data_IF_864175572078
#
_entry.id   IF_864175572078
#
_cell.length_a   1.000
_cell.length_b   1.000
_cell.length_c   1.000
_cell.angle_alpha   90.00
_cell.angle_beta   90.00
_cell.angle_gamma   90.00
#
_symmetry.space_group_name_H-M   'P 1'
#
loop_
_entity.id
_entity.type
_entity.pdbx_description
1 polymer ?
#
# COMPACT_ATOMS: atom_id res chain seq x y z
N UNK A 1 -3.71 -14.31 -14.04
CA UNK A 1 -3.22 -12.81 -13.54
C UNK A 1 -3.28 -12.68 -15.00
N UNK A 2 -4.48 -11.69 -15.58
CA UNK A 2 -3.94 -10.87 -16.57
C UNK A 2 -3.18 -10.25 -16.87
N UNK A 3 -2.21 -10.52 -17.79
CA UNK A 3 -1.34 -9.40 -18.00
C UNK A 3 -1.19 -8.62 -19.11
N UNK A 4 -2.30 -9.40 -20.25
CA UNK A 4 -2.54 -8.81 -21.78
C UNK A 4 -2.84 -6.95 -21.92
N UNK A 5 -3.28 -6.62 -20.69
CA UNK A 5 -3.30 -4.92 -21.03
C UNK A 5 -2.65 -4.23 -19.64
N UNK A 6 -2.06 -5.13 -18.56
CA UNK A 6 -0.96 -4.13 -17.28
C UNK A 6 -0.79 -5.12 -16.77
N UNK A 7 0.29 -4.97 -16.66
CA UNK A 7 1.90 -5.85 -15.25
C UNK A 7 0.95 -5.74 -13.76
N UNK A 8 0.10 -6.78 -13.27
CA UNK A 8 -0.40 -7.06 -12.21
C UNK A 8 -0.11 -7.69 -10.81
N UNK A 9 -0.15 -8.21 -9.72
CA UNK A 9 -0.22 -8.77 -8.69
C UNK A 9 -1.88 -8.74 -8.07
N UNK A 10 -2.39 -9.85 -7.83
CA UNK A 10 -3.41 -9.99 -7.05
C UNK A 10 -3.35 -10.91 -5.96
N UNK A 11 -4.29 -10.39 -4.51
CA UNK A 11 -4.70 -11.43 -3.63
C UNK A 11 -5.59 -12.09 -4.29
N UNK A 12 -5.70 -13.41 -3.77
CA UNK A 12 -7.30 -14.43 -3.24
C UNK A 12 -7.36 -14.60 -1.76
N UNK A 13 -8.85 -14.66 -1.81
CA UNK A 13 -9.59 -14.92 -0.29
C UNK A 13 -8.93 -16.73 0.16
N UNK A 14 -8.81 -17.63 -0.89
CA UNK A 14 -8.84 -19.07 -0.63
C UNK A 14 -7.29 -19.52 -1.50
N UNK A 15 -6.83 -20.35 -0.79
CA UNK A 15 -5.84 -21.29 -1.30
C UNK A 15 -5.63 -22.18 -2.37
N UNK A 16 -4.75 -21.76 -3.49
CA UNK A 16 -4.93 -22.71 -4.68
C UNK A 16 -4.20 -24.25 -4.12
N UNK A 17 -3.47 -23.84 -3.30
CA UNK A 17 -2.45 -25.41 -2.45
C UNK A 17 -3.07 -25.50 -0.93
N UNK A 18 -3.57 -26.07 -1.24
CA UNK A 18 -4.26 -26.85 0.05
C UNK A 18 -3.43 -27.09 1.70
N UNK A 19 -2.47 -27.14 1.22
CA UNK A 19 -1.24 -26.99 2.51
C UNK A 19 -1.27 -26.16 3.17
N UNK A 20 -2.07 -24.91 2.10
CA UNK A 20 -1.99 -23.14 3.16
C UNK A 20 -3.08 -23.23 3.19
N UNK A 21 -3.04 -21.96 4.75
CA UNK A 21 -4.12 -22.35 5.11
C UNK A 21 -5.19 -21.20 4.92
N UNK A 22 -4.39 -20.06 3.73
CA UNK A 22 -5.58 -18.67 4.12
C UNK A 22 -5.43 -18.24 2.59
N UNK A 23 -4.83 -17.52 1.77
CA UNK A 23 -5.16 -16.79 0.54
C UNK A 23 -3.85 -17.26 -0.50
N UNK A 24 -3.82 -16.56 -1.16
CA UNK A 24 -2.91 -16.71 -2.18
C UNK A 24 -2.62 -15.42 -3.29
N UNK A 25 -1.07 -15.09 -2.83
CA UNK A 25 -0.23 -14.28 -4.00
C UNK A 25 -0.40 -14.67 -5.16
N UNK A 26 -0.97 -13.94 -6.45
CA UNK A 26 -0.40 -14.32 -7.65
C UNK A 26 -0.30 -13.09 -8.15
N UNK A 27 1.26 -13.58 -8.63
CA UNK A 27 2.10 -12.41 -9.05
C UNK A 27 2.45 -12.25 -10.81
N UNK A 28 2.51 -11.61 -11.32
CA UNK A 28 2.36 -11.74 -12.66
C UNK A 28 3.84 -11.39 -12.94
N UNK A 29 4.28 -12.48 -14.22
CA UNK A 29 5.90 -12.46 -14.97
C UNK A 29 5.69 -10.81 -15.35
N UNK A 30 5.08 -10.42 -16.26
CA UNK A 30 5.92 -8.80 -16.53
C UNK A 30 5.83 -7.89 -15.56
N UNK A 31 5.14 -8.04 -14.39
CA UNK A 31 4.87 -7.31 -13.04
C UNK A 31 6.44 -7.77 -12.20
N UNK A 32 6.93 -9.19 -12.18
CA UNK A 32 7.91 -9.55 -11.80
C UNK A 32 9.25 -8.68 -12.01
N UNK A 33 9.10 -8.63 -13.88
CA UNK A 33 10.58 -8.59 -14.25
C UNK A 33 11.04 -6.95 -13.77
N UNK A 34 9.67 -5.75 -13.85
CA UNK A 34 9.53 -4.95 -14.21
C UNK A 34 10.13 -4.47 -12.32
N UNK A 35 10.05 -5.24 -11.62
CA UNK A 35 10.35 -4.53 -10.08
C UNK A 35 11.65 -5.20 -9.81
N UNK A 36 11.66 -6.71 -11.17
CA UNK A 36 13.25 -7.00 -10.49
C UNK A 36 14.38 -6.02 -11.23
N UNK A 37 14.16 -5.45 -12.34
CA UNK A 37 14.67 -4.31 -13.09
C UNK A 37 14.99 -3.42 -12.02
N UNK A 38 14.10 -2.86 -11.05
CA UNK A 38 14.36 -1.82 -10.44
C UNK A 38 15.15 -1.92 -8.76
N UNK A 39 15.76 -3.15 -8.89
CA UNK A 39 16.60 -3.82 -7.71
C UNK A 39 15.78 -4.30 -6.65
N UNK A 40 16.22 -4.72 -5.51
CA UNK A 40 15.89 -5.24 -4.10
C UNK A 40 14.85 -4.73 -4.09
N UNK A 41 13.72 -5.10 -2.97
CA UNK A 41 12.76 -4.83 -2.58
C UNK A 41 11.59 -4.35 -3.16
N UNK A 42 11.69 -4.42 -4.90
CA UNK A 42 10.18 -3.88 -5.25
C UNK A 42 9.10 -5.11 -4.68
N UNK A 43 9.54 -6.46 -5.34
CA UNK A 43 9.27 -7.34 -5.35
C UNK A 43 8.26 -7.98 -3.96
N UNK A 44 9.34 -7.59 -2.91
CA UNK A 44 8.29 -8.62 -1.03
C UNK A 44 8.16 -6.94 -1.09
N UNK A 45 7.84 -6.20 -1.28
CA UNK A 45 6.66 -4.74 -1.16
C UNK A 45 5.44 -4.91 -1.78
N UNK A 46 5.75 -5.48 -2.45
CA UNK A 46 4.01 -5.50 -3.70
C UNK A 46 3.57 -7.19 -3.21
N UNK A 47 4.50 -8.40 -2.55
CA UNK A 47 4.10 -9.21 -1.71
C UNK A 47 3.38 -8.96 -0.91
N UNK A 48 3.67 -8.15 0.12
CA UNK A 48 3.49 -7.33 1.15
C UNK A 48 2.32 -6.99 1.20
N UNK A 49 1.85 -6.29 0.13
CA UNK A 49 0.94 -5.28 0.09
C UNK A 49 -0.33 -6.58 -0.46
N UNK A 50 -0.28 -7.23 -1.60
CA UNK A 50 -1.11 -8.52 -1.38
C UNK A 50 -1.32 -9.60 -0.56
N UNK A 51 -0.48 -9.48 0.91
CA UNK A 51 -0.98 -9.97 1.63
C UNK A 51 -1.52 -9.16 2.73
N UNK A 52 -1.42 -7.78 2.53
CA UNK A 52 -2.59 -7.48 3.28
C UNK A 52 -3.95 -7.38 3.18
N UNK A 53 -4.42 -7.59 1.68
CA UNK A 53 -5.43 -7.77 1.38
C UNK A 53 -5.97 -9.29 2.20
N UNK A 54 -5.13 -10.60 2.01
CA UNK A 54 -5.51 -11.41 2.16
C UNK A 54 -6.09 -11.86 3.99
N UNK A 55 -5.50 -10.36 4.67
CA UNK A 55 -5.53 -10.40 6.18
C UNK A 55 -6.75 -9.61 5.91
N UNK A 56 -7.20 -8.81 5.10
CA UNK A 56 -8.60 -8.21 5.10
C UNK A 56 -9.68 -9.03 4.99
N UNK A 57 -9.20 -9.79 4.19
CA UNK A 57 -10.31 -10.94 3.39
C UNK A 57 -10.37 -11.89 5.10
N UNK A 58 -9.39 -12.52 5.45
CA UNK A 58 -9.46 -13.18 6.73
C UNK A 58 -10.38 -12.38 7.81
N UNK A 59 -9.87 -11.06 8.24
CA UNK A 59 -10.72 -10.54 8.66
C UNK A 59 -11.78 -9.62 8.63
N UNK A 60 -12.55 -9.95 7.32
CA UNK A 60 -13.99 -9.40 7.01
C UNK A 60 -13.96 -7.25 7.03
N UNK A 61 -12.76 -6.89 6.44
CA UNK A 61 -12.24 -5.92 6.35
C UNK A 61 -13.92 -4.77 6.20
N UNK A 62 -13.76 -3.49 7.31
CA UNK A 62 -15.27 -3.16 7.04
C UNK A 62 -15.51 -3.03 5.44
N UNK A 63 -16.95 -2.70 4.96
CA UNK A 63 -17.32 -1.61 3.80
C UNK A 63 -16.78 -0.80 3.18
N UNK A 64 -15.63 -0.52 2.89
CA UNK A 64 -15.09 0.98 2.35
C UNK A 64 -15.10 1.35 1.31
N UNK A 65 -14.59 2.52 0.67
CA UNK A 65 -14.52 2.76 -0.40
C UNK A 65 -12.85 1.97 -0.78
N UNK A 66 -12.64 1.33 -2.16
CA UNK A 66 -11.34 0.15 -2.83
C UNK A 66 -10.49 1.07 -1.99
N UNK A 67 -10.17 2.53 -2.34
CA UNK A 67 -9.18 3.63 -2.11
C UNK A 67 -8.34 3.15 -0.40
N UNK A 68 -9.78 3.24 0.93
CA UNK A 68 -9.30 2.88 1.91
C UNK A 68 -8.77 1.62 2.35
N UNK A 69 -9.43 0.51 1.31
CA UNK A 69 -8.75 -0.95 1.23
C UNK A 69 -6.49 -0.90 0.73
N UNK A 70 -6.82 -0.21 -0.26
CA UNK A 70 -5.49 -0.17 -0.75
C UNK A 70 -4.45 0.70 0.05
N UNK A 71 -5.27 2.12 0.82
CA UNK A 71 -4.13 3.11 1.41
C UNK A 71 -3.81 1.90 2.88
N UNK A 72 -4.44 1.57 3.32
CA UNK A 72 -4.45 0.38 4.46
C UNK A 72 -3.44 -0.94 4.21
N UNK A 73 -3.56 -1.46 2.72
CA UNK A 73 -2.53 -2.52 2.58
C UNK A 73 -1.12 -2.13 2.38
N UNK A 74 -0.95 -0.62 1.84
CA UNK A 74 -0.02 0.10 1.76
C UNK A 74 0.68 0.29 2.90
N UNK A 75 -0.27 1.09 3.75
CA UNK A 75 0.29 0.58 5.47
C UNK A 75 1.11 -0.57 5.81
N UNK A 76 0.53 -1.54 6.11
CA UNK A 76 1.00 -2.88 6.22
C UNK A 76 2.59 -3.13 5.46
N UNK A 77 2.34 -3.06 4.30
CA UNK A 77 3.49 -3.24 3.18
C UNK A 77 4.66 -1.99 4.05
N UNK A 78 4.50 -0.83 4.25
CA UNK A 78 5.48 0.05 4.44
C UNK A 78 6.16 -0.82 6.37
N UNK A 79 5.39 -1.25 7.02
CA UNK A 79 5.76 -1.63 8.53
C UNK A 79 6.62 -3.19 8.13
N UNK A 80 6.05 -3.69 7.31
CA UNK A 80 6.91 -5.29 6.43
C UNK A 80 8.22 -4.79 5.78
N UNK A 81 7.98 -4.20 4.82
CA UNK A 81 9.58 -3.18 4.56
C UNK A 81 10.29 -2.46 5.54
N UNK A 82 10.01 -2.12 6.57
CA UNK A 82 10.64 -1.69 7.48
C UNK A 82 11.43 -2.97 8.55
N UNK A 83 10.52 -3.91 8.57
CA UNK A 83 10.40 -5.09 9.23
C UNK A 83 11.85 -5.79 8.94
N UNK A 84 11.66 -5.95 7.33
CA UNK A 84 12.74 -6.85 6.71
C UNK A 84 14.05 -6.19 6.32
N UNK A 85 14.72 -5.08 6.43
CA UNK A 85 15.33 -3.85 6.90
C UNK A 85 16.27 -4.40 7.51
N UNK A 86 15.51 -4.44 8.65
CA UNK A 86 16.20 -4.64 9.87
C UNK A 86 17.26 -6.17 9.56
N UNK A 87 17.02 -7.24 8.97
CA UNK A 87 17.42 -8.16 8.54
C UNK A 87 18.61 -8.20 7.76
N UNK A 88 18.55 -7.25 6.72
CA UNK A 88 18.98 -7.23 5.27
C UNK A 88 19.59 -5.16 5.29
N UNK A 89 19.88 -5.24 5.76
CA UNK A 89 20.22 -3.70 5.90
C UNK A 89 20.97 -3.09 4.45
N UNK A 90 21.72 -3.79 4.59
CA UNK A 90 22.83 -3.21 2.84
C UNK A 90 22.12 -3.67 1.64
N UNK A 91 20.59 -3.98 1.89
CA UNK A 91 20.14 -5.12 0.61
C UNK A 91 18.86 -4.38 0.44
N UNK A 92 18.44 -3.16 1.79
CA UNK A 92 16.80 -2.89 1.95
C UNK A 92 17.25 -1.30 1.64
N UNK A 93 16.88 -0.83 0.23
CA UNK A 93 16.79 0.39 -0.17
C UNK A 93 15.36 0.77 0.23
N UNK A 94 14.69 1.36 0.83
CA UNK A 94 13.17 1.78 1.16
C UNK A 94 12.91 2.79 0.03
N UNK A 95 14.12 3.27 -0.64
CA UNK A 95 13.31 4.44 -1.64
C UNK A 95 12.78 3.48 -3.33
N UNK A 96 13.17 2.17 -2.87
CA UNK A 96 13.09 1.50 -4.43
C UNK A 96 11.00 1.03 -3.48
N UNK A 97 11.52 0.50 -2.76
CA UNK A 97 9.65 0.16 -2.10
C UNK A 97 8.81 1.37 -1.99
N UNK A 98 9.32 2.83 -1.77
CA UNK A 98 8.30 3.55 -1.80
C UNK A 98 7.80 3.72 -3.37
N UNK A 99 8.86 3.45 -4.04
CA UNK A 99 8.56 4.29 -5.52
C UNK A 99 8.13 3.42 -6.00
N UNK A 100 7.37 2.10 -5.76
CA UNK A 100 6.84 0.86 -6.02
C UNK A 100 5.34 1.23 -5.42
N UNK A 101 5.28 1.65 -4.24
CA UNK A 101 4.00 2.13 -4.03
C UNK A 101 3.37 3.14 -5.03
N UNK A 102 4.07 4.11 -5.01
CA UNK A 102 3.90 5.27 -5.34
C UNK A 102 3.46 5.38 -7.20
N UNK A 103 4.15 4.74 -7.61
CA UNK A 103 3.68 4.64 -9.08
C UNK A 103 2.72 3.21 -9.51
N UNK A 104 2.25 2.76 -7.63
CA UNK A 104 1.03 2.40 -7.95
C UNK A 104 -0.20 3.01 -8.13
N UNK A 105 -0.27 4.20 -7.57
CA UNK A 105 -1.54 5.06 -7.63
C UNK A 105 -1.48 5.63 -8.65
N UNK A 106 -2.98 5.95 -8.91
CA UNK A 106 -3.37 6.56 -10.11
C UNK A 106 -4.58 7.90 -9.64
N UNK A 107 -4.65 8.33 -10.19
CA UNK A 107 -5.64 9.82 -10.66
C UNK A 107 -7.33 9.92 -11.04
N UNK A 108 -7.96 8.52 -10.83
CA UNK A 108 -9.00 7.99 -11.85
C UNK A 108 -10.09 8.46 -10.84
N UNK A 109 -10.57 9.70 -9.86
CA UNK A 109 -11.13 9.98 -8.67
C UNK A 109 -12.41 9.40 -8.57
N UNK A 110 -13.02 9.37 -10.02
CA UNK A 110 -14.40 8.95 -10.62
C UNK A 110 -14.56 7.45 -10.94
N UNK A 111 -13.40 6.74 -10.41
CA UNK A 111 -13.50 5.35 -10.82
C UNK A 111 -13.48 4.82 -9.15
N UNK A 112 -14.74 4.26 -9.61
CA UNK A 112 -15.00 3.27 -8.65
C UNK A 112 -14.05 2.22 -7.44
N UNK A 113 -12.98 1.85 -8.53
CA UNK A 113 -11.86 0.97 -8.19
C UNK A 113 -10.51 2.33 -8.07
N UNK A 114 -10.91 3.17 -8.02
CA UNK A 114 -9.68 4.24 -7.34
C UNK A 114 -8.94 3.67 -6.26
N UNK A 115 -7.60 4.07 -6.96
CA UNK A 115 -6.34 2.57 -5.92
C UNK A 115 -6.20 3.95 -4.63
N UNK A 116 -6.37 5.28 -5.16
CA UNK A 116 -6.18 6.54 -3.88
C UNK A 116 -4.69 7.22 -4.82
N UNK A 117 -4.20 8.49 -4.82
CA UNK A 117 -3.49 9.19 -5.24
C UNK A 117 -1.93 8.46 -4.89
N UNK A 118 -1.04 8.42 -5.78
CA UNK A 118 0.21 8.40 -5.52
C UNK A 118 1.04 8.45 -4.09
N UNK A 119 0.46 9.90 -3.92
CA UNK A 119 0.63 10.68 -2.65
C UNK A 119 0.19 9.86 -1.59
N UNK A 120 -1.11 9.57 -1.64
CA UNK A 120 -1.89 9.22 -0.50
C UNK A 120 -1.45 7.92 -0.19
N UNK A 121 -1.27 6.64 -1.03
CA UNK A 121 -0.45 5.32 -0.98
C UNK A 121 0.83 5.67 -0.29
N UNK A 122 1.78 6.64 -0.92
CA UNK A 122 3.08 6.57 -0.66
C UNK A 122 3.05 7.12 1.33
N UNK A 123 2.09 8.31 1.59
CA UNK A 123 2.06 8.97 2.72
C UNK A 123 1.21 7.25 3.61
N UNK A 124 0.32 6.77 3.28
CA UNK A 124 0.21 5.34 3.84
C UNK A 124 1.23 4.73 3.84
N UNK A 125 1.94 3.81 3.34
CA UNK A 125 3.18 3.35 3.56
C UNK A 125 4.27 3.78 4.09
N UNK A 126 4.52 5.06 4.11
CA UNK A 126 5.39 6.06 4.81
C UNK A 126 4.99 5.82 6.64
N UNK A 127 3.56 5.74 6.49
CA UNK A 127 2.91 6.11 7.73
C UNK A 127 3.65 4.26 8.84
N UNK A 128 3.39 3.51 7.89
CA UNK A 128 3.29 1.88 8.41
C UNK A 128 5.01 1.71 8.53
N UNK A 129 5.87 2.40 7.76
CA UNK A 129 7.11 2.02 7.58
C UNK A 129 7.54 2.59 9.06
N UNK A 130 7.42 3.92 9.40
CA UNK A 130 7.85 4.54 11.23
C UNK A 130 7.59 3.27 11.88
N UNK A 131 6.00 3.00 11.86
CA UNK A 131 5.64 2.57 13.37
C UNK A 131 6.59 1.16 13.64
N UNK A 132 7.11 0.61 12.53
CA UNK A 132 8.31 -0.60 12.95
C UNK A 132 9.42 -0.15 13.10
N UNK A 133 9.82 1.45 13.55
CA UNK A 133 11.03 1.66 14.51
C UNK A 133 10.34 1.37 15.83
N UNK A 134 9.55 1.70 16.10
CA UNK A 134 8.58 1.08 17.73
C UNK A 134 9.68 -0.18 18.15
N UNK A 135 9.60 -1.62 17.12
CA UNK A 135 10.18 -2.67 17.93
C UNK A 135 8.66 -3.40 17.56
N UNK A 136 7.88 -3.38 17.24
CA UNK A 136 6.88 -3.56 16.64
C UNK A 136 6.34 -5.11 16.31
N UNK A 137 6.76 -6.38 15.83
CA UNK A 137 6.86 -7.58 15.41
C UNK A 137 5.26 -8.73 15.22
N UNK A 138 4.22 -7.55 15.81
CA UNK A 138 2.69 -8.18 15.72
C UNK A 138 2.06 -7.88 14.16
N UNK A 139 1.98 -8.24 13.76
CA UNK A 139 0.98 -7.81 12.75
C UNK A 139 -0.31 -7.84 12.59
N UNK A 140 -0.62 -8.21 13.48
CA UNK A 140 -2.35 -8.04 14.42
C UNK A 140 -2.55 -6.88 14.94
N UNK A 141 -1.24 -6.51 15.55
CA UNK A 141 -1.20 -4.62 16.24
C UNK A 141 -1.33 -3.81 15.19
N UNK A 142 -0.46 -4.21 13.93
CA UNK A 142 0.01 -2.97 12.97
C UNK A 142 -1.07 -3.37 12.10
N UNK A 143 -2.15 -4.35 11.77
CA UNK A 143 -2.97 -4.23 11.25
C UNK A 143 -4.64 -2.96 12.15
N UNK A 144 -4.67 -3.21 12.75
CA UNK A 144 -5.65 -1.95 14.19
C UNK A 144 -4.90 -0.81 13.61
N UNK A 145 -3.51 -0.82 13.77
CA UNK A 145 -2.88 0.70 13.95
C UNK A 145 -3.16 1.50 12.04
N UNK A 146 -3.32 0.25 11.07
CA UNK A 146 -3.25 1.00 9.90
C UNK A 146 -5.00 1.39 10.17
N UNK A 147 -5.69 0.47 10.40
CA UNK A 147 -7.34 0.56 10.43
C UNK A 147 -7.55 2.09 10.79
N UNK A 148 -6.93 2.61 11.81
CA UNK A 148 -7.17 3.58 12.76
C UNK A 148 -6.03 4.82 12.01
N UNK A 149 -5.51 4.56 11.32
CA UNK A 149 -4.59 5.41 10.12
C UNK A 149 -5.35 5.76 9.10
N UNK A 150 -6.78 5.08 8.47
CA UNK A 150 -7.62 5.54 7.16
C UNK A 150 -8.53 5.95 8.29
N UNK A 151 -8.86 5.73 9.39
CA UNK A 151 -10.46 5.87 10.14
C UNK A 151 -10.14 7.69 10.17
N UNK A 152 -8.77 7.58 10.75
CA UNK A 152 -8.64 9.05 11.52
C UNK A 152 -8.65 10.12 10.25
N UNK A 153 -7.38 9.83 8.90
CA UNK A 153 -7.94 10.35 7.97
C UNK A 153 -9.00 10.77 6.78
N UNK A 154 -9.83 9.71 6.74
CA UNK A 154 -11.19 9.76 6.44
C UNK A 154 -11.79 10.90 7.30
N UNK A 155 -12.01 10.46 8.51
CA UNK A 155 -12.81 12.04 9.18
C UNK A 155 -12.17 13.49 9.13
N UNK A 156 -10.51 13.69 9.03
CA UNK A 156 -10.16 14.43 8.57
C UNK A 156 -10.51 15.58 7.23
N UNK A 157 -10.60 14.71 6.31
CA UNK A 157 -10.71 15.09 5.01
C UNK A 157 -13.02 15.32 4.87
N UNK A 158 -13.65 14.62 5.74
CA UNK A 158 -14.90 14.80 6.02
C UNK A 158 -14.54 16.61 6.48
N UNK A 159 -14.59 16.60 7.64
CA UNK A 159 -14.51 18.15 7.95
C UNK A 159 -13.82 19.01 7.56
N UNK A 160 -12.43 18.78 6.98
CA UNK A 160 -11.92 19.58 5.83
C UNK A 160 -12.80 20.23 4.27
N UNK A 161 -14.04 19.02 4.25
CA UNK A 161 -15.07 19.27 2.83
C UNK A 161 -16.39 19.92 3.83
N UNK A 162 -16.83 19.68 4.83
CA UNK A 162 -17.43 20.65 5.45
C UNK A 162 -16.96 22.25 5.97
N UNK A 163 -15.61 22.41 6.11
CA UNK A 163 -14.96 23.54 6.35
C UNK A 163 -14.68 24.30 4.76
N UNK A 164 -15.42 23.67 3.80
CA UNK A 164 -15.18 23.94 2.52
C UNK A 164 -13.67 24.14 1.64
N UNK A 165 -12.77 23.34 2.22
CA UNK A 165 -11.24 23.06 1.93
C UNK A 165 -11.51 21.94 1.13
N UNK A 166 -10.77 22.21 -0.22
CA UNK A 166 -10.66 20.77 -1.18
C UNK A 166 -9.85 20.31 -1.42
N UNK A 167 -8.92 19.94 -0.65
CA UNK A 167 -7.52 19.08 -0.75
C UNK A 167 -7.74 17.80 0.75
N UNK A 168 -6.92 17.04 0.41
CA UNK A 168 -5.99 16.30 1.62
C UNK A 168 -5.19 17.18 2.52
N UNK A 169 -5.53 17.64 3.90
CA UNK A 169 -4.77 17.95 4.77
C UNK A 169 -3.44 17.08 5.23
N UNK A 170 -3.49 16.05 4.84
CA UNK A 170 -2.10 15.58 4.82
C UNK A 170 -1.34 15.02 3.79
N UNK A 171 -1.57 15.77 2.74
CA UNK A 171 -0.81 15.71 1.11
C UNK A 171 -0.14 17.26 1.21
N UNK A 172 0.79 17.88 1.32
CA UNK A 172 1.44 19.01 1.06
C UNK A 172 1.14 18.54 -0.23
N UNK A 173 0.44 19.58 -1.11
CA UNK A 173 0.39 20.30 -2.85
C UNK A 173 2.14 20.28 -2.87
N UNK A 174 2.34 20.18 -3.63
CA UNK A 174 3.38 20.76 -5.29
C UNK A 174 3.42 21.98 -5.14
N UNK A 175 3.08 23.13 -4.01
CA UNK A 175 3.41 23.97 -4.51
C UNK A 175 4.99 24.02 -4.64
N UNK A 176 5.47 23.89 -5.59
CA UNK A 176 6.97 24.50 -6.25
C UNK A 176 7.52 23.30 -7.53
N UNK A 177 7.99 23.83 -8.23
CA UNK A 177 8.38 23.25 -9.88
C UNK A 177 7.48 22.13 -10.55
N UNK A 178 6.32 22.81 -11.14
CA UNK A 178 6.24 22.26 -12.72
C UNK A 178 8.06 22.70 -13.35
N UNK A 179 8.60 21.92 -14.34
CA UNK A 179 9.25 22.46 -15.06
C UNK A 179 9.03 23.18 -15.51
N UNK A 180 8.98 24.56 -16.26
CA UNK A 180 8.68 25.47 -16.91
C UNK A 180 9.25 24.99 -18.73
N UNK A 181 8.32 24.93 -19.84
CA UNK A 181 8.89 24.96 -20.89
C UNK A 181 9.59 24.94 -21.43
#
# INVERSE_FOLDING_TARGET
VDEETSPNAVAIDYPLDKRFPDGTVLFGKKLFEREYAKGRFGIPTTIAHEFAHIMQYKRKFPVMATKWQELHADFLAGWFTAHRARFWPDNSDPNISARTVYESGDYQFNNPQHHGTREERFAAFRAGYKLNREDIADASFVYTKGLEYIQSRGARIERARRSGSTGDPDIPFYRNRAPKP
#
